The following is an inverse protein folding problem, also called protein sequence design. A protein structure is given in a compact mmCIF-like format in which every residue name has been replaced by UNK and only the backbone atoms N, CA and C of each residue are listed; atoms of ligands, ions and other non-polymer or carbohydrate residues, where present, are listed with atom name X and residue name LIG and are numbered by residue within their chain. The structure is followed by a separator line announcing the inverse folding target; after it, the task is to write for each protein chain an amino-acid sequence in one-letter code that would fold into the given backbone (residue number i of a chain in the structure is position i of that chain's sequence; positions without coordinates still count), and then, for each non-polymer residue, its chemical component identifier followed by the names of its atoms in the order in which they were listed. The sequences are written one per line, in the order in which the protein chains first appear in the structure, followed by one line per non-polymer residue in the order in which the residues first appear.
data_IF_999818242347
#
_entry.id   IF_999818242347
#
_cell.length_a   1.000
_cell.length_b   1.000
_cell.length_c   1.000
_cell.angle_alpha   90.00
_cell.angle_beta   90.00
_cell.angle_gamma   90.00
#
_symmetry.space_group_name_H-M   'P 1'
#
loop_
_entity.id
_entity.type
_entity.pdbx_description
1 polymer ?
#
# COMPACT_ATOMS: atom_id res chain seq x y z
N UNK A 1 3.68 7.82 -11.45
CA UNK A 1 3.25 8.12 -10.12
C UNK A 1 2.37 7.47 -9.44
N UNK A 2 3.35 7.43 -8.31
CA UNK A 2 3.03 6.48 -7.36
C UNK A 2 2.08 7.52 -5.74
N UNK A 3 1.38 7.19 -5.34
CA UNK A 3 0.23 7.83 -3.85
C UNK A 3 -0.30 6.72 -3.31
N UNK A 4 -0.06 6.77 -1.98
CA UNK A 4 -0.49 5.86 -0.79
C UNK A 4 -0.59 7.22 0.09
N UNK A 5 -2.15 6.47 1.24
CA UNK A 5 -2.38 7.24 2.34
C UNK A 5 -3.11 6.12 3.51
N UNK A 6 -2.35 7.04 4.54
CA UNK A 6 -3.19 6.08 5.71
C UNK A 6 -3.53 6.84 6.96
N UNK A 7 -4.79 6.40 7.21
CA UNK A 7 -5.64 7.35 8.48
C UNK A 7 -5.55 6.39 9.45
N UNK A 8 -4.78 6.82 10.86
CA UNK A 8 -5.47 6.88 12.28
C UNK A 8 -6.66 7.31 12.31
N UNK A 9 -7.56 6.47 13.00
CA UNK A 9 -8.24 6.84 13.43
C UNK A 9 -8.75 6.41 15.27
N UNK A 10 -10.03 6.71 16.38
CA UNK A 10 -10.19 6.22 17.59
C UNK A 10 -10.21 4.73 17.34
N UNK A 11 -11.05 4.50 16.13
CA UNK A 11 -11.66 2.60 15.65
C UNK A 11 -10.86 1.99 15.33
N UNK A 12 -9.53 2.75 14.34
CA UNK A 12 -8.82 1.84 13.96
C UNK A 12 -8.13 2.56 12.54
N UNK A 13 -7.53 1.60 11.71
CA UNK A 13 -6.77 2.34 10.84
C UNK A 13 -6.73 2.42 8.82
N UNK A 14 -7.20 3.06 8.34
CA UNK A 14 -7.47 3.03 7.04
C UNK A 14 -6.10 2.99 5.96
N UNK A 15 -5.98 2.24 5.14
CA UNK A 15 -4.86 2.49 4.45
C UNK A 15 -5.33 2.32 2.78
N UNK A 16 -4.83 3.20 1.77
CA UNK A 16 -5.00 2.86 0.68
C UNK A 16 -4.13 3.35 -0.24
N UNK A 17 -3.52 2.31 -1.13
CA UNK A 17 -2.06 2.81 -1.68
C UNK A 17 -2.64 2.22 -3.61
N UNK A 18 -2.13 3.42 -4.84
CA UNK A 18 -2.32 3.26 -6.01
C UNK A 18 -1.59 2.42 -6.16
N UNK A 19 -1.92 1.85 -7.88
CA UNK A 19 -1.18 0.44 -8.15
C UNK A 19 -0.33 1.01 -9.70
N UNK A 20 -0.22 2.41 -10.02
CA UNK A 20 0.66 2.50 -11.39
C UNK A 20 1.76 2.77 -10.77
N UNK A 21 2.95 2.09 -11.36
CA UNK A 21 4.02 2.04 -11.23
C UNK A 21 4.89 2.65 -12.34
N UNK A 22 5.74 3.39 -12.41
CA UNK A 22 6.90 3.30 -13.73
C UNK A 22 8.06 2.23 -13.56
N UNK A 23 8.22 1.86 -14.43
CA UNK A 23 8.92 0.38 -14.46
C UNK A 23 10.41 0.72 -15.62
N UNK A 24 10.37 1.80 -16.18
CA UNK A 24 11.21 1.66 -17.12
C UNK A 24 10.68 2.90 -18.13
N UNK A 25 11.73 3.67 -18.73
CA UNK A 25 11.18 4.60 -20.38
C UNK A 25 9.72 3.94 -20.72
N UNK A 26 9.19 4.78 -21.11
CA UNK A 26 7.45 4.13 -21.78
C UNK A 26 6.70 2.72 -21.11
N UNK A 27 7.44 2.76 -19.97
CA UNK A 27 6.97 1.35 -19.14
C UNK A 27 6.18 2.02 -18.25
N UNK A 28 4.78 1.87 -18.14
CA UNK A 28 3.75 2.30 -17.10
C UNK A 28 3.14 0.77 -16.55
N UNK A 29 3.05 0.07 -15.58
CA UNK A 29 2.63 -1.06 -15.37
C UNK A 29 1.91 -0.70 -13.66
N UNK A 30 1.09 -2.17 -13.60
CA UNK A 30 0.29 -2.10 -12.31
C UNK A 30 1.42 -3.08 -11.42
N UNK A 31 1.63 -2.37 -10.38
CA UNK A 31 2.26 -3.32 -9.61
C UNK A 31 1.43 -3.03 -7.57
N UNK A 32 1.19 -3.93 -7.33
CA UNK A 32 0.48 -3.96 -6.35
C UNK A 32 1.33 -3.51 -4.78
N UNK A 33 1.02 -1.88 -4.04
CA UNK A 33 1.82 -1.47 -3.33
C UNK A 33 1.54 -1.70 -1.60
N UNK A 34 0.30 -2.59 -1.56
CA UNK A 34 -0.33 -2.92 -0.29
C UNK A 34 0.52 -4.63 -0.14
N UNK A 35 1.19 -4.41 1.35
CA UNK A 35 1.53 -6.10 1.84
C UNK A 35 1.38 -5.82 3.17
N UNK A 36 0.51 -7.30 3.64
CA UNK A 36 -0.05 -7.73 4.53
C UNK A 36 1.03 -8.92 4.98
N UNK A 37 1.41 -8.32 6.31
CA UNK A 37 2.30 -9.49 7.49
C UNK A 37 1.43 -9.89 8.61
N UNK A 38 1.31 -10.99 8.72
CA UNK A 38 0.48 -11.40 9.88
C UNK A 38 0.57 -12.37 10.67
N UNK A 39 0.53 -12.41 11.82
CA UNK A 39 0.72 -14.04 12.78
C UNK A 39 -0.99 -13.72 13.64
N UNK A 40 -1.53 -14.90 14.41
CA UNK A 40 -2.06 -14.39 15.00
C UNK A 40 -2.04 -13.77 16.31
N UNK A 41 -2.85 -12.72 16.42
CA UNK A 41 -2.97 -11.57 17.55
C UNK A 41 -2.10 -10.44 16.87
N UNK A 42 -1.51 -10.58 15.78
CA UNK A 42 -0.28 -9.42 15.24
C UNK A 42 -0.84 -9.24 13.76
N UNK A 43 -1.04 -7.92 13.28
CA UNK A 43 -1.02 -7.32 11.74
C UNK A 43 -0.39 -6.09 11.29
N UNK A 44 0.60 -6.48 10.30
CA UNK A 44 1.62 -5.01 9.99
C UNK A 44 0.70 -5.18 8.40
N UNK A 45 0.58 -3.73 8.36
CA UNK A 45 0.20 -2.92 6.56
C UNK A 45 1.26 -2.17 6.52
N UNK A 46 1.92 -2.43 5.22
CA UNK A 46 2.97 -1.94 4.54
C UNK A 46 2.55 -1.27 3.04
N UNK A 47 2.46 -0.07 2.77
CA UNK A 47 2.86 0.61 1.17
C UNK A 47 3.81 1.14 1.04
N UNK A 48 4.83 0.99 -0.35
CA UNK A 48 5.72 1.62 -1.08
C UNK A 48 5.45 1.86 -2.04
#
# INVERSE_FOLDING_TARGET
MTYCIGILLDEGLVLASDTRTNAGVDQVAIFPKMHKFEVPGELILAAY
#
